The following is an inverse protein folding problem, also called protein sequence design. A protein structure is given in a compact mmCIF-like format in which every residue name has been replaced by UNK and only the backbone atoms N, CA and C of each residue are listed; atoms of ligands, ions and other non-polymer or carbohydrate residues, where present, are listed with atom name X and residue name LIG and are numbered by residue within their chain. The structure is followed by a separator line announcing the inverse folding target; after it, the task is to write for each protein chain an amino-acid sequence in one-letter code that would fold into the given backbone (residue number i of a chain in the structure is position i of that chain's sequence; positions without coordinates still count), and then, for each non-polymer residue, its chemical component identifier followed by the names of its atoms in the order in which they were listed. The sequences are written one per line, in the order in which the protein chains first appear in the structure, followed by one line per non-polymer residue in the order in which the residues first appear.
data_IF_054995266585
#
_entry.id   IF_054995266585
#
_cell.length_a   1.000
_cell.length_b   1.000
_cell.length_c   1.000
_cell.angle_alpha   90.00
_cell.angle_beta   90.00
_cell.angle_gamma   90.00
#
_symmetry.space_group_name_H-M   'P 1'
#
loop_
_entity.id
_entity.type
_entity.pdbx_description
1 polymer ?
#
# COMPACT_ATOMS: atom_id res chain seq x y z
N UNK A 1 -32.85 13.76 -12.59
CA UNK A 1 -32.64 14.51 -13.53
C UNK A 1 -33.15 14.63 -14.58
N UNK A 2 -34.22 15.82 -15.30
CA UNK A 2 -34.40 16.01 -16.32
C UNK A 2 -33.71 15.42 -17.18
N UNK A 3 -34.27 14.72 -18.56
CA UNK A 3 -34.18 14.65 -19.76
C UNK A 3 -33.73 15.48 -20.52
N UNK A 4 -32.43 16.42 -20.30
CA UNK A 4 -32.19 17.63 -21.83
C UNK A 4 -32.26 16.74 -22.99
N UNK A 5 -33.21 17.79 -23.70
CA UNK A 5 -33.42 17.34 -25.36
C UNK A 5 -32.42 17.36 -25.86
N UNK A 6 -31.33 16.36 -26.16
CA UNK A 6 -30.18 16.36 -26.88
C UNK A 6 -30.58 16.83 -28.10
N UNK A 7 -31.82 16.85 -28.65
CA UNK A 7 -31.84 17.04 -29.76
C UNK A 7 -32.33 18.49 -30.37
N UNK A 8 -32.39 19.40 -29.71
CA UNK A 8 -32.91 20.87 -29.29
C UNK A 8 -30.92 21.45 -29.29
N UNK A 9 -29.94 20.93 -28.51
CA UNK A 9 -28.96 21.21 -28.38
C UNK A 9 -27.99 20.95 -29.41
N UNK A 10 -28.12 20.32 -30.20
CA UNK A 10 -27.27 19.78 -31.32
C UNK A 10 -28.09 20.93 -32.07
N UNK A 11 -29.42 21.04 -32.81
CA UNK A 11 -29.53 22.12 -33.69
C UNK A 11 -29.05 23.52 -33.28
N UNK A 12 -29.18 23.96 -31.83
CA UNK A 12 -28.93 25.42 -31.63
C UNK A 12 -27.20 25.39 -31.66
N UNK A 13 -26.38 24.02 -31.08
CA UNK A 13 -24.91 24.19 -31.77
C UNK A 13 -25.09 24.34 -33.63
N UNK A 14 -25.25 23.62 -34.34
CA UNK A 14 -25.31 23.71 -36.11
C UNK A 14 -25.65 24.87 -36.00
N UNK A 15 -26.96 25.70 -35.90
CA UNK A 15 -27.24 27.14 -36.17
C UNK A 15 -26.18 28.04 -35.91
N UNK A 16 -24.82 27.77 -35.00
CA UNK A 16 -24.03 28.21 -34.24
C UNK A 16 -22.74 28.67 -34.81
N UNK A 17 -22.41 27.17 -35.43
CA UNK A 17 -21.22 27.50 -36.81
C UNK A 17 -21.15 28.06 -37.80
N UNK A 18 -22.87 28.16 -37.96
CA UNK A 18 -23.69 28.03 -39.78
C UNK A 18 -22.53 30.05 -40.04
N UNK A 19 -23.42 30.97 -38.51
CA UNK A 19 -22.89 31.99 -38.06
C UNK A 19 -21.27 32.87 -38.65
N UNK A 20 -20.53 32.01 -38.38
CA UNK A 20 -19.07 31.89 -38.00
C UNK A 20 -18.73 31.70 -39.43
N UNK A 21 -19.27 30.45 -40.12
CA UNK A 21 -18.97 30.21 -41.68
C UNK A 21 -19.35 31.31 -42.72
N UNK A 22 -20.71 31.86 -42.30
CA UNK A 22 -21.15 32.77 -43.01
C UNK A 22 -20.24 34.46 -42.74
N UNK A 23 -19.95 34.98 -41.71
CA UNK A 23 -19.13 35.74 -41.71
C UNK A 23 -17.82 35.63 -42.68
N UNK A 24 -17.06 34.65 -42.00
CA UNK A 24 -16.05 34.29 -43.05
C UNK A 24 -15.68 34.27 -44.39
N UNK A 25 -17.24 33.78 -45.18
CA UNK A 25 -17.41 33.66 -46.26
C UNK A 25 -17.46 35.61 -46.69
N UNK A 26 -18.27 36.11 -46.13
CA UNK A 26 -18.18 37.49 -46.51
C UNK A 26 -17.02 38.09 -46.21
N UNK A 27 -16.12 37.78 -45.87
CA UNK A 27 -14.64 38.29 -45.38
C UNK A 27 -13.81 37.71 -46.57
N UNK A 28 -14.03 36.67 -46.90
CA UNK A 28 -13.23 36.20 -48.35
C UNK A 28 -13.91 36.79 -49.55
N UNK A 29 -15.16 37.22 -49.77
CA UNK A 29 -15.53 38.04 -50.77
C UNK A 29 -15.18 39.04 -51.00
N UNK A 30 -14.67 39.75 -49.53
CA UNK A 30 -14.11 41.33 -49.63
C UNK A 30 -12.68 41.34 -49.40
N UNK A 31 -12.12 39.82 -49.99
CA UNK A 31 -10.44 39.82 -50.95
C UNK A 31 -10.19 39.64 -51.62
N UNK A 32 -11.63 38.65 -52.51
CA UNK A 32 -11.79 38.95 -53.70
C UNK A 32 -11.38 40.64 -55.07
N UNK A 33 -12.63 41.25 -53.72
CA UNK A 33 -12.92 42.50 -54.11
C UNK A 33 -11.41 43.53 -54.14
N UNK A 34 -10.93 43.22 -53.57
CA UNK A 34 -9.41 43.98 -52.68
C UNK A 34 -8.64 43.39 -54.33
N UNK A 35 -8.58 42.14 -54.76
CA UNK A 35 -7.91 41.53 -55.68
C UNK A 35 -8.25 42.38 -57.06
N UNK A 36 -9.69 42.60 -57.01
CA UNK A 36 -10.13 43.32 -58.30
C UNK A 36 -9.74 44.55 -58.28
N UNK A 37 -9.56 45.35 -57.30
CA UNK A 37 -9.30 46.83 -56.76
C UNK A 37 -8.07 47.18 -57.61
N UNK A 38 -7.15 45.94 -57.58
CA UNK A 38 -5.65 46.13 -57.39
C UNK A 38 -5.51 45.72 -58.46
N UNK A 39 -5.94 45.19 -59.61
CA UNK A 39 -5.92 45.14 -61.10
C UNK A 39 -6.06 46.08 -62.20
N UNK A 40 -7.70 46.50 -60.97
CA UNK A 40 -8.32 47.83 -62.31
C UNK A 40 -7.32 49.09 -62.09
N UNK A 41 -5.73 48.77 -61.53
CA UNK A 41 -4.74 49.79 -61.46
C UNK A 41 -3.39 50.04 -62.30
N UNK A 42 -3.51 48.70 -62.77
CA UNK A 42 -2.39 48.11 -63.82
C UNK A 42 -1.27 47.09 -63.36
N UNK A 43 -0.93 46.19 -64.31
CA UNK A 43 0.28 45.29 -63.30
C UNK A 43 1.50 46.00 -62.84
N UNK A 44 1.84 47.00 -63.06
CA UNK A 44 2.97 47.67 -62.63
C UNK A 44 2.95 48.52 -61.38
N UNK A 45 1.58 48.57 -60.89
CA UNK A 45 1.15 48.87 -59.08
C UNK A 45 0.21 47.71 -58.41
N UNK A 46 -0.35 46.77 -59.05
CA UNK A 46 -0.77 45.59 -58.81
C UNK A 46 -0.13 44.86 -57.63
N UNK A 47 1.11 44.62 -57.47
CA UNK A 47 1.33 44.05 -56.23
C UNK A 47 1.43 44.79 -54.47
N UNK A 48 2.07 46.22 -55.26
CA UNK A 48 1.91 47.07 -54.34
C UNK A 48 0.66 47.44 -53.57
N UNK A 49 -0.15 47.57 -54.22
CA UNK A 49 -1.62 48.24 -53.85
C UNK A 49 -2.36 46.70 -53.32
N UNK A 50 -2.11 45.45 -53.89
CA UNK A 50 -2.48 43.98 -52.98
C UNK A 50 -2.20 43.72 -52.07
N UNK A 51 -0.62 44.18 -51.80
CA UNK A 51 -0.14 43.85 -50.11
C UNK A 51 -0.29 44.84 -49.47
N UNK A 52 -0.80 46.09 -49.87
CA UNK A 52 -1.18 47.37 -48.87
C UNK A 52 -2.12 47.18 -48.34
N UNK A 53 -3.42 46.79 -48.91
CA UNK A 53 -4.82 46.22 -49.00
C UNK A 53 -4.89 45.16 -48.14
N UNK A 54 -4.15 44.06 -48.75
CA UNK A 54 -3.88 42.82 -47.54
C UNK A 54 -3.59 43.21 -46.16
N UNK A 55 -2.57 43.47 -45.89
CA UNK A 55 -1.86 44.29 -44.70
C UNK A 55 -2.92 45.33 -43.67
N UNK A 56 -3.71 46.31 -44.17
CA UNK A 56 -4.82 47.04 -43.80
C UNK A 56 -5.34 45.34 -43.32
N UNK A 57 -6.33 44.87 -44.15
CA UNK A 57 -7.26 44.01 -44.09
C UNK A 57 -7.07 43.03 -43.08
N UNK A 58 -5.79 42.90 -42.95
CA UNK A 58 -5.26 41.62 -41.99
C UNK A 58 -4.98 42.30 -40.57
N UNK A 59 -4.62 43.07 -40.38
CA UNK A 59 -4.40 43.94 -38.82
C UNK A 59 -5.98 44.62 -38.53
N UNK A 60 -6.45 45.30 -39.52
CA UNK A 60 -8.01 45.70 -39.15
C UNK A 60 -8.70 44.45 -38.63
N UNK A 61 -8.76 43.22 -39.03
CA UNK A 61 -9.35 41.97 -38.85
C UNK A 61 -9.18 41.53 -37.68
N UNK A 62 -7.71 41.34 -37.18
CA UNK A 62 -6.55 41.10 -35.98
C UNK A 62 -7.51 42.29 -34.96
N UNK A 63 -6.56 43.08 -34.81
CA UNK A 63 -7.36 44.23 -34.06
C UNK A 63 -8.84 44.20 -33.75
N UNK A 64 -9.90 44.20 -34.80
CA UNK A 64 -11.76 43.60 -34.48
C UNK A 64 -11.51 42.22 -34.00
N UNK A 65 -10.42 41.25 -34.16
CA UNK A 65 -11.33 39.94 -33.45
C UNK A 65 -10.64 39.90 -31.92
N UNK A 66 -9.37 40.61 -31.82
CA UNK A 66 -8.86 40.34 -30.18
C UNK A 66 -10.00 41.61 -29.37
N UNK A 67 -10.65 42.08 -30.24
CA UNK A 67 -11.64 42.69 -29.00
C UNK A 67 -13.12 42.58 -29.21
N UNK A 68 -13.21 41.92 -29.86
CA UNK A 68 -14.57 40.54 -30.50
C UNK A 68 -14.25 39.78 -29.38
N UNK A 69 -13.33 39.25 -28.95
CA UNK A 69 -12.60 38.05 -28.77
C UNK A 69 -13.01 38.66 -26.68
N UNK A 70 -12.35 39.99 -26.84
CA UNK A 70 -12.57 40.29 -25.24
C UNK A 70 -14.25 40.61 -25.33
N UNK A 71 -15.18 41.24 -25.59
CA UNK A 71 -16.38 41.27 -25.47
C UNK A 71 -17.30 39.85 -25.82
N UNK A 72 -16.44 38.90 -25.94
CA UNK A 72 -17.36 38.23 -26.30
C UNK A 72 -17.06 36.73 -25.16
N UNK A 73 -16.55 37.15 -24.45
CA UNK A 73 -15.95 36.46 -23.14
C UNK A 73 -17.17 35.98 -22.34
N UNK A 74 -17.86 35.20 -22.18
CA UNK A 74 -18.83 34.86 -21.56
C UNK A 74 -18.52 34.87 -19.86
N UNK A 75 -19.69 36.11 -19.51
CA UNK A 75 -19.75 36.73 -17.84
C UNK A 75 -20.53 35.45 -17.24
N UNK A 76 -20.14 34.74 -16.40
CA UNK A 76 -21.06 33.76 -15.53
C UNK A 76 -21.30 34.07 -14.66
N UNK A 77 -23.00 34.14 -14.78
CA UNK A 77 -23.65 34.56 -13.91
C UNK A 77 -23.76 33.85 -12.50
N UNK A 78 -23.33 34.40 -10.99
CA UNK A 78 -22.55 33.81 -10.14
C UNK A 78 -24.39 32.88 -9.62
N UNK A 79 -23.92 31.74 -10.06
CA UNK A 79 -25.07 30.56 -9.99
C UNK A 79 -24.80 30.16 -8.44
N UNK A 80 -25.71 30.47 -7.60
CA UNK A 80 -25.23 30.99 -5.68
C UNK A 80 -24.93 29.47 -5.13
N UNK A 81 -24.85 28.59 -5.82
CA UNK A 81 -24.81 27.04 -5.07
C UNK A 81 -23.47 26.19 -5.96
N UNK A 82 -22.49 26.69 -6.44
CA UNK A 82 -21.59 25.29 -7.01
C UNK A 82 -20.28 26.02 -6.35
N UNK A 83 -19.72 25.54 -5.65
CA UNK A 83 -17.89 26.56 -5.05
C UNK A 83 -16.97 25.79 -5.93
N UNK A 84 -17.06 25.70 -6.86
CA UNK A 84 -15.93 25.59 -7.88
C UNK A 84 -15.90 25.78 -9.83
N UNK A 85 -16.34 27.21 -9.89
CA UNK A 85 -16.22 27.45 -10.84
C UNK A 85 -15.30 28.68 -11.11
N UNK A 86 -14.03 28.02 -10.89
CA UNK A 86 -12.73 28.85 -10.34
C UNK A 86 -12.16 28.76 -11.87
N UNK A 87 -12.30 28.49 -13.14
CA UNK A 87 -11.59 28.24 -14.32
C UNK A 87 -12.45 29.21 -15.31
N UNK A 88 -11.44 30.95 -14.80
CA UNK A 88 -12.47 31.60 -15.70
C UNK A 88 -12.65 33.18 -15.19
N UNK A 89 -12.08 32.99 -13.85
CA UNK A 89 -12.16 34.64 -12.73
C UNK A 89 -11.37 35.64 -13.51
N UNK A 90 -10.20 35.41 -13.48
CA UNK A 90 -9.28 36.26 -14.27
C UNK A 90 -9.47 36.78 -15.78
N UNK A 91 -9.64 35.75 -16.73
CA UNK A 91 -9.86 36.26 -17.41
C UNK A 91 -11.56 37.34 -17.86
N UNK A 92 -12.22 36.74 -17.48
CA UNK A 92 -13.69 37.47 -17.12
C UNK A 92 -13.42 39.02 -16.45
N UNK A 93 -12.76 38.92 -15.40
CA UNK A 93 -12.47 40.30 -14.70
C UNK A 93 -11.64 40.99 -15.57
N UNK A 94 -10.48 40.57 -16.43
CA UNK A 94 -9.55 41.00 -17.09
C UNK A 94 -10.40 41.90 -18.40
N UNK A 95 -11.42 40.89 -19.32
CA UNK A 95 -12.32 41.47 -19.84
C UNK A 95 -13.17 42.40 -19.66
N UNK A 96 -14.32 42.46 -18.20
CA UNK A 96 -14.37 43.48 -17.91
C UNK A 96 -14.07 44.76 -17.47
N UNK A 97 -12.69 44.66 -17.21
CA UNK A 97 -12.24 45.97 -16.36
C UNK A 97 -11.82 46.48 -18.33
N UNK A 98 -11.16 46.20 -18.95
CA UNK A 98 -11.26 46.41 -20.47
C UNK A 98 -12.10 46.65 -21.33
N UNK A 99 -13.38 46.08 -21.48
CA UNK A 99 -14.36 46.36 -22.22
C UNK A 99 -14.89 47.52 -21.28
N UNK A 100 -14.94 48.38 -20.18
CA UNK A 100 -15.64 49.41 -19.48
C UNK A 100 -14.74 50.38 -20.05
N UNK A 101 -13.32 50.50 -19.85
CA UNK A 101 -12.27 51.50 -20.25
C UNK A 101 -12.39 51.42 -21.64
N UNK A 102 -12.92 50.74 -22.78
CA UNK A 102 -12.75 51.01 -24.50
C UNK A 102 -13.93 51.56 -24.40
N UNK A 103 -15.26 51.19 -23.77
CA UNK A 103 -16.55 51.88 -23.93
C UNK A 103 -16.36 53.48 -23.37
N UNK A 104 -16.05 53.58 -22.01
CA UNK A 104 -15.64 54.90 -21.61
C UNK A 104 -14.72 55.71 -22.30
N UNK A 105 -13.32 55.66 -22.76
CA UNK A 105 -12.70 56.13 -23.60
C UNK A 105 -13.77 56.79 -25.00
N UNK A 106 -13.87 55.52 -25.67
CA UNK A 106 -14.85 55.85 -27.23
C UNK A 106 -15.80 57.00 -26.61
N UNK A 107 -16.55 56.94 -25.57
CA UNK A 107 -17.92 57.91 -25.46
C UNK A 107 -17.22 59.42 -24.97
N UNK A 108 -16.44 59.36 -24.56
CA UNK A 108 -15.15 60.97 -24.50
C UNK A 108 -14.68 61.22 -25.69
N UNK A 109 -13.86 60.16 -26.31
CA UNK A 109 -13.13 60.73 -28.11
C UNK A 109 -13.89 60.73 -29.04
N UNK A 110 -15.18 60.25 -29.00
CA UNK A 110 -15.75 59.92 -30.28
C UNK A 110 -15.41 60.97 -31.49
N UNK A 111 -15.43 62.05 -31.12
CA UNK A 111 -15.36 63.53 -32.14
C UNK A 111 -13.77 63.50 -32.64
N UNK A 112 -12.63 62.81 -31.56
CA UNK A 112 -11.61 62.54 -32.13
C UNK A 112 -11.22 61.61 -32.94
N UNK A 113 -11.72 60.32 -32.81
CA UNK A 113 -12.14 59.15 -34.18
C UNK A 113 -12.22 59.65 -35.43
N UNK A 114 -12.99 60.88 -35.89
CA UNK A 114 -13.17 60.88 -37.00
C UNK A 114 -11.80 61.53 -37.71
N UNK A 115 -11.18 62.46 -36.87
CA UNK A 115 -9.96 62.99 -37.28
C UNK A 115 -8.64 62.05 -37.61
N UNK A 116 -9.02 60.92 -36.60
CA UNK A 116 -8.02 60.03 -36.79
C UNK A 116 -8.06 59.27 -38.01
N UNK A 117 -9.30 58.57 -38.63
CA UNK A 117 -9.55 57.67 -39.44
C UNK A 117 -9.27 58.58 -41.03
N UNK A 118 -9.91 60.04 -40.84
CA UNK A 118 -9.35 61.00 -41.89
C UNK A 118 -8.00 60.82 -42.23
N UNK A 119 -6.79 61.27 -41.03
CA UNK A 119 -5.94 61.29 -41.29
C UNK A 119 -4.75 59.51 -41.42
N UNK A 120 -5.40 58.72 -40.77
CA UNK A 120 -5.20 57.61 -41.63
C UNK A 120 -5.37 57.01 -43.03
N UNK A 121 -6.83 57.34 -43.26
CA UNK A 121 -7.02 56.92 -44.95
C UNK A 121 -6.35 57.80 -45.53
N UNK A 122 -6.00 59.02 -45.70
CA UNK A 122 -5.13 59.75 -46.27
C UNK A 122 -3.83 59.49 -46.59
N UNK A 123 -2.85 58.75 -45.38
CA UNK A 123 -2.28 58.38 -45.48
C UNK A 123 -1.84 56.98 -46.51
N UNK A 124 -3.19 56.29 -46.30
CA UNK A 124 -3.34 54.50 -46.84
C UNK A 124 -3.49 55.09 -48.26
N UNK A 125 -4.00 56.12 -48.66
CA UNK A 125 -4.55 55.85 -49.55
C UNK A 125 -3.33 56.25 -50.93
N UNK A 126 -2.50 57.26 -50.48
CA UNK A 126 -1.33 57.81 -50.97
C UNK A 126 -0.81 56.40 -51.43
N UNK A 127 -0.78 54.75 -50.44
CA UNK A 127 -0.11 53.86 -50.76
C UNK A 127 -1.06 52.56 -51.74
N UNK A 128 -2.29 53.27 -51.79
CA UNK A 128 -3.38 52.77 -52.71
C UNK A 128 -3.49 53.03 -53.95
N UNK A 129 -2.68 54.16 -54.68
CA UNK A 129 -2.67 54.31 -55.83
C UNK A 129 -3.39 55.97 -55.85
N UNK A 130 -3.21 56.71 -55.07
CA UNK A 130 -3.63 57.81 -54.76
C UNK A 130 -4.77 58.49 -55.47
N UNK A 131 -5.25 57.65 -55.74
CA UNK A 131 -6.99 58.56 -57.05
C UNK A 131 -8.17 58.73 -55.77
N UNK A 132 -8.54 59.37 -56.06
CA UNK A 132 -9.44 60.19 -55.36
C UNK A 132 -10.89 58.85 -54.45
N UNK A 133 -10.56 57.83 -55.32
CA UNK A 133 -10.95 56.66 -55.27
C UNK A 133 -10.59 55.51 -54.09
N UNK A 134 -9.39 55.67 -53.67
CA UNK A 134 -8.51 55.08 -52.98
C UNK A 134 -8.13 55.83 -51.53
N UNK A 135 -9.06 56.99 -51.04
CA UNK A 135 -9.75 57.62 -49.89
C UNK A 135 -10.64 56.20 -49.23
N UNK A 136 -11.78 56.24 -50.50
CA UNK A 136 -13.03 55.59 -49.98
C UNK A 136 -12.37 53.95 -49.55
N UNK A 137 -12.02 53.48 -50.68
CA UNK A 137 -11.29 51.87 -50.52
C UNK A 137 -10.82 51.76 -49.39
N UNK A 138 -9.40 52.65 -49.08
CA UNK A 138 -8.95 52.29 -47.99
C UNK A 138 -9.70 52.29 -46.55
N UNK A 139 -10.52 52.95 -46.13
CA UNK A 139 -11.45 53.36 -44.78
C UNK A 139 -12.46 52.06 -45.08
N UNK A 140 -12.92 51.90 -45.78
CA UNK A 140 -14.14 51.21 -46.45
C UNK A 140 -13.32 49.48 -45.87
N UNK A 141 -12.37 49.13 -46.49
CA UNK A 141 -11.56 47.95 -46.42
C UNK A 141 -10.92 47.96 -44.58
N UNK A 142 -10.38 48.99 -44.45
CA UNK A 142 -10.24 48.95 -42.40
C UNK A 142 -11.38 48.79 -41.82
N UNK A 143 -12.77 49.61 -41.95
CA UNK A 143 -13.74 49.29 -41.24
C UNK A 143 -14.49 48.17 -41.55
N UNK A 144 -14.55 47.46 -42.58
CA UNK A 144 -15.29 45.75 -43.03
C UNK A 144 -14.53 45.08 -42.24
N UNK A 145 -13.04 44.74 -42.26
CA UNK A 145 -12.26 43.84 -41.77
C UNK A 145 -12.20 44.16 -40.33
N UNK A 146 -12.20 45.16 -39.96
CA UNK A 146 -12.31 45.60 -38.28
C UNK A 146 -13.53 44.77 -37.78
N UNK A 147 -15.23 45.20 -38.34
CA UNK A 147 -16.26 44.41 -37.69
C UNK A 147 -16.54 43.29 -37.90
N UNK A 148 -15.64 42.34 -39.10
CA UNK A 148 -15.71 40.73 -39.43
C UNK A 148 -15.13 40.26 -38.64
N UNK A 149 -13.52 40.93 -37.94
CA UNK A 149 -13.23 40.40 -37.24
C UNK A 149 -13.63 40.74 -36.17
N UNK A 150 -14.66 41.56 -35.29
CA UNK A 150 -14.99 41.84 -34.31
C UNK A 150 -16.05 40.80 -34.05
N UNK A 151 -16.53 40.24 -34.89
CA UNK A 151 -17.83 39.36 -35.07
C UNK A 151 -17.39 38.02 -35.02
N UNK A 152 -16.32 37.65 -35.47
CA UNK A 152 -15.72 36.61 -35.78
C UNK A 152 -15.11 36.19 -33.98
N UNK A 153 -14.35 37.03 -33.50
CA UNK A 153 -13.56 37.35 -32.12
C UNK A 153 -15.18 37.00 -31.25
N UNK A 154 -15.82 37.75 -31.48
CA UNK A 154 -16.97 37.52 -30.25
C UNK A 154 -17.55 36.22 -30.58
N UNK A 155 -17.81 36.05 -31.65
CA UNK A 155 -18.69 34.55 -31.94
C UNK A 155 -17.93 33.28 -31.37
N UNK A 156 -16.53 33.17 -31.55
CA UNK A 156 -15.65 32.36 -31.50
C UNK A 156 -15.58 32.02 -29.87
N UNK A 157 -15.00 33.44 -29.07
CA UNK A 157 -15.18 33.78 -27.66
C UNK A 157 -16.89 32.86 -26.92
N UNK A 158 -17.87 33.22 -27.21
CA UNK A 158 -19.16 32.95 -27.17
C UNK A 158 -19.85 31.57 -27.33
N UNK A 159 -18.89 30.98 -27.79
CA UNK A 159 -19.36 29.27 -28.76
C UNK A 159 -18.40 28.57 -28.20
N UNK A 160 -16.99 28.97 -28.52
CA UNK A 160 -16.19 27.74 -28.25
C UNK A 160 -15.73 27.82 -26.81
N UNK A 161 -15.49 28.96 -26.01
CA UNK A 161 -14.73 28.92 -24.72
C UNK A 161 -15.39 28.32 -23.72
N UNK A 162 -17.11 28.35 -23.44
CA UNK A 162 -17.46 27.44 -22.50
C UNK A 162 -16.93 26.63 -22.78
N UNK A 163 -17.20 25.75 -23.85
CA UNK A 163 -16.86 24.55 -24.27
C UNK A 163 -15.38 23.61 -23.79
N UNK A 164 -14.38 24.24 -24.47
CA UNK A 164 -13.19 23.92 -24.01
C UNK A 164 -13.03 24.18 -22.19
N UNK A 165 -13.64 24.85 -21.69
CA UNK A 165 -13.66 25.11 -19.92
C UNK A 165 -14.36 23.96 -19.59
N UNK A 166 -15.42 23.29 -19.69
CA UNK A 166 -16.32 22.38 -19.19
C UNK A 166 -15.82 21.24 -19.55
N UNK A 167 -15.38 20.94 -20.88
CA UNK A 167 -14.07 19.11 -21.03
C UNK A 167 -13.35 19.63 -19.88
N UNK A 168 -12.47 20.31 -19.88
CA UNK A 168 -11.14 20.62 -19.11
C UNK A 168 -11.42 20.31 -17.51
N UNK A 169 -12.21 20.78 -16.97
CA UNK A 169 -13.02 20.31 -15.21
C UNK A 169 -13.39 19.25 -15.39
N UNK A 170 -14.79 18.63 -16.38
CA UNK A 170 -14.95 16.91 -16.22
C UNK A 170 -13.54 16.03 -16.79
N UNK A 171 -12.58 16.88 -16.81
CA UNK A 171 -11.44 15.41 -16.83
C UNK A 171 -10.53 15.90 -15.68
N UNK A 172 -10.38 16.92 -15.25
CA UNK A 172 -10.03 17.12 -13.95
C UNK A 172 -10.93 16.78 -12.31
N UNK A 173 -12.35 16.29 -12.76
CA UNK A 173 -13.31 16.07 -11.89
C UNK A 173 -12.86 14.23 -11.85
N UNK A 174 -13.08 14.02 -13.34
CA UNK A 174 -12.71 12.44 -13.52
C UNK A 174 -11.13 11.77 -12.64
N UNK A 175 -10.29 12.64 -12.57
CA UNK A 175 -9.28 12.40 -12.38
C UNK A 175 -8.96 12.02 -10.71
N UNK A 176 -9.73 13.45 -9.79
CA UNK A 176 -10.13 13.63 -8.63
C UNK A 176 -10.73 12.24 -8.12
N UNK A 177 -11.84 11.88 -8.91
CA UNK A 177 -12.67 10.74 -8.56
C UNK A 177 -12.01 9.42 -8.58
N UNK A 178 -11.26 9.13 -9.53
CA UNK A 178 -10.27 7.92 -9.70
C UNK A 178 -9.15 7.83 -8.48
N UNK A 179 -8.63 8.92 -8.29
CA UNK A 179 -7.59 9.23 -7.69
C UNK A 179 -8.44 8.50 -6.10
N UNK A 180 -8.99 9.38 -5.77
CA UNK A 180 -10.36 8.72 -4.35
C UNK A 180 -10.67 7.18 -4.34
N UNK A 181 -10.79 6.77 -5.67
CA UNK A 181 -11.29 5.19 -5.80
C UNK A 181 -10.01 4.63 -5.42
N UNK A 182 -9.17 4.72 -6.22
CA UNK A 182 -7.65 4.37 -5.56
C UNK A 182 -7.25 4.26 -4.44
N UNK A 183 -7.71 5.26 -3.54
CA UNK A 183 -7.11 5.32 -1.82
C UNK A 183 -8.55 4.44 -0.52
N UNK A 184 -9.69 4.45 -1.61
CA UNK A 184 -10.37 3.62 -1.36
C UNK A 184 -10.50 2.10 -1.38
N UNK A 185 -10.29 1.67 -2.37
CA UNK A 185 -9.48 0.16 -2.60
C UNK A 185 -8.00 0.21 -1.79
N UNK A 186 -7.40 0.58 -1.66
CA UNK A 186 -5.82 0.65 -0.72
C UNK A 186 -6.75 0.21 0.98
N UNK A 187 -7.37 1.06 1.12
CA UNK A 187 -7.49 0.98 2.43
C UNK A 187 -8.68 -0.10 2.83
N UNK A 188 -9.25 -0.93 1.69
CA UNK A 188 -10.55 -1.65 1.93
C UNK A 188 -9.15 -3.21 1.82
N UNK A 189 -8.05 -2.92 1.15
CA UNK A 189 -7.24 -3.99 1.18
C UNK A 189 -6.48 -3.98 2.61
N UNK A 190 -5.92 -3.25 3.02
CA UNK A 190 -5.75 -3.22 4.45
C UNK A 190 -6.09 -3.86 5.43
N UNK A 191 -7.73 -3.29 5.39
CA UNK A 191 -9.02 -4.21 6.32
C UNK A 191 -8.49 -5.63 5.92
N UNK A 192 -8.85 -6.13 5.22
CA UNK A 192 -9.30 -7.69 4.34
C UNK A 192 -8.22 -8.29 4.73
N UNK A 193 -6.85 -7.61 4.79
CA UNK A 193 -5.54 -8.55 5.13
C UNK A 193 -5.61 -8.61 6.98
N UNK A 194 -5.75 -7.52 7.79
CA UNK A 194 -5.50 -7.60 8.89
C UNK A 194 -6.44 -8.76 9.42
N UNK A 195 -7.60 -8.84 8.91
CA UNK A 195 -9.24 -9.12 9.25
C UNK A 195 -8.46 -11.14 8.92
N UNK A 196 -7.57 -11.50 7.81
CA UNK A 196 -7.38 -12.62 7.46
C UNK A 196 -6.47 -13.04 8.63
N UNK A 197 -5.30 -11.76 8.95
CA UNK A 197 -4.69 -12.56 10.38
C UNK A 197 -5.14 -12.65 11.43
N UNK A 198 -6.12 -11.72 11.64
CA UNK A 198 -7.31 -12.25 12.81
C UNK A 198 -7.45 -13.63 13.26
N UNK A 199 -7.91 -14.07 12.03
CA UNK A 199 -8.67 -15.40 11.59
C UNK A 199 -7.69 -16.15 11.54
N UNK A 200 -6.44 -16.32 11.28
CA UNK A 200 -5.50 -17.44 11.99
C UNK A 200 -4.91 -17.68 12.88
N UNK A 201 -4.83 -15.89 13.76
CA UNK A 201 -4.42 -15.81 15.17
C UNK A 201 -5.82 -17.04 16.07
N UNK A 202 -6.75 -16.78 15.72
CA UNK A 202 -7.92 -17.67 16.46
C UNK A 202 -8.05 -18.49 15.99
N UNK A 203 -7.71 -19.22 14.84
CA UNK A 203 -7.43 -20.54 14.32
C UNK A 203 -6.89 -21.56 15.37
N UNK A 204 -5.48 -20.94 15.55
CA UNK A 204 -4.09 -21.40 16.09
C UNK A 204 -4.42 -21.25 17.53
N UNK A 205 -5.31 -20.26 18.03
CA UNK A 205 -5.76 -20.29 19.55
C UNK A 205 -7.28 -21.08 20.11
N UNK A 206 -7.83 -21.22 19.10
CA UNK A 206 -9.12 -22.79 19.30
C UNK A 206 -8.00 -23.71 19.28
N UNK A 207 -7.03 -24.07 18.44
CA UNK A 207 -6.28 -25.57 18.37
C UNK A 207 -5.80 -25.92 19.71
N UNK A 208 -4.74 -24.86 20.25
CA UNK A 208 -4.52 -24.84 21.46
C UNK A 208 -5.43 -25.17 22.87
N UNK A 209 -6.77 -24.17 22.60
CA UNK A 209 -7.61 -24.27 23.40
C UNK A 209 -8.50 -25.38 23.81
N UNK A 210 -8.28 -26.38 22.61
CA UNK A 210 -8.89 -27.55 22.49
C UNK A 210 -8.24 -28.84 22.86
N UNK A 211 -7.10 -28.55 22.88
CA UNK A 211 -5.76 -29.30 23.10
C UNK A 211 -5.27 -28.90 24.75
N UNK A 212 -5.52 -28.30 25.21
CA UNK A 212 -5.52 -28.41 26.81
C UNK A 212 -6.39 -29.30 27.52
N UNK A 213 -5.79 -30.10 28.24
CA UNK A 213 -6.60 -31.42 29.31
C UNK A 213 -7.27 -30.99 30.13
N UNK A 214 -7.68 -29.61 30.43
CA UNK A 214 -8.34 -29.09 31.05
C UNK A 214 -10.00 -28.79 30.25
N UNK A 215 -9.74 -28.80 28.72
CA UNK A 215 -11.22 -28.52 27.71
C UNK A 215 -11.18 -29.77 26.58
N UNK A 216 -10.73 -30.76 27.20
CA UNK A 216 -10.69 -31.97 25.71
C UNK A 216 -12.10 -32.28 25.55
N UNK A 217 -13.17 -31.20 26.16
CA UNK A 217 -14.85 -31.56 26.19
C UNK A 217 -14.98 -30.71 24.40
N UNK A 218 -14.26 -29.73 23.91
CA UNK A 218 -14.33 -29.37 22.68
C UNK A 218 -13.37 -30.05 22.28
N UNK A 219 -12.72 -30.82 22.24
CA UNK A 219 -11.44 -31.00 21.41
C UNK A 219 -11.99 -32.13 19.92
N UNK A 220 -11.58 -31.52 18.69
CA UNK A 220 -11.93 -32.51 17.44
C UNK A 220 -10.55 -32.75 16.76
N UNK A 221 -10.71 -34.17 16.49
CA UNK A 221 -9.37 -34.83 16.37
C UNK A 221 -8.79 -33.68 14.64
N UNK A 222 -10.27 -34.10 13.84
CA UNK A 222 -10.26 -33.79 12.52
C UNK A 222 -9.07 -32.14 12.27
N UNK A 223 -9.37 -31.09 13.03
CA UNK A 223 -8.57 -30.09 12.70
C UNK A 223 -6.91 -30.39 13.57
N UNK A 224 -6.40 -31.39 13.90
CA UNK A 224 -5.00 -32.38 14.11
C UNK A 224 -4.36 -32.69 12.47
N UNK A 225 -5.10 -32.54 11.42
CA UNK A 225 -4.95 -33.23 10.62
C UNK A 225 -3.80 -32.80 9.96
N UNK A 226 -2.93 -33.27 9.30
CA UNK A 226 -1.75 -32.95 8.75
C UNK A 226 -1.64 -32.39 7.83
N UNK A 227 -2.62 -32.05 7.01
CA UNK A 227 -3.12 -31.30 5.67
C UNK A 227 -3.79 -30.07 6.18
N UNK A 228 -4.37 -29.92 7.15
CA UNK A 228 -5.33 -28.64 7.60
C UNK A 228 -4.05 -28.22 8.45
N UNK A 229 -2.96 -28.50 9.21
CA UNK A 229 -1.69 -27.88 9.81
C UNK A 229 -0.85 -27.40 8.80
N UNK A 230 -0.33 -28.21 7.70
CA UNK A 230 0.28 -27.72 6.75
C UNK A 230 -0.49 -26.68 6.23
N UNK A 231 -1.42 -26.56 5.90
CA UNK A 231 -2.27 -25.63 5.24
C UNK A 231 -2.42 -24.13 5.91
N UNK A 232 -2.68 -24.11 7.58
CA UNK A 232 -2.19 -23.44 8.26
C UNK A 232 -1.21 -22.55 8.64
N UNK A 233 0.14 -23.50 8.32
CA UNK A 233 1.18 -23.09 8.57
C UNK A 233 1.49 -22.53 7.30
N UNK A 234 1.35 -22.70 6.58
CA UNK A 234 2.08 -22.27 4.93
C UNK A 234 1.45 -20.63 5.31
N UNK A 235 -0.27 -20.66 5.31
CA UNK A 235 -0.81 -19.21 5.62
C UNK A 235 -0.06 -18.41 6.68
N UNK A 236 0.46 -19.20 8.01
CA UNK A 236 0.77 -17.95 8.67
C UNK A 236 2.65 -17.82 8.04
N UNK A 237 3.05 -18.28 7.25
CA UNK A 237 4.57 -18.15 6.97
C UNK A 237 4.47 -16.63 5.56
N UNK A 238 3.07 -16.85 5.15
CA UNK A 238 2.90 -16.03 3.85
C UNK A 238 2.75 -14.96 4.42
N UNK A 239 1.67 -14.82 5.65
CA UNK A 239 0.57 -13.60 6.02
C UNK A 239 1.42 -12.78 7.36
N UNK A 240 2.60 -13.27 7.82
CA UNK A 240 2.99 -12.79 9.28
C UNK A 240 5.07 -12.56 8.86
N UNK A 241 5.03 -11.85 9.87
CA UNK A 241 6.58 -11.50 10.14
C UNK A 241 7.24 -12.62 10.69
N UNK A 242 8.78 -12.92 10.75
CA UNK A 242 8.70 -14.16 11.47
C UNK A 242 8.92 -14.51 12.72
N UNK A 243 9.16 -13.32 13.53
CA UNK A 243 8.49 -13.44 14.84
C UNK A 243 7.23 -14.37 15.03
N UNK A 244 6.52 -13.35 14.85
CA UNK A 244 4.76 -13.94 15.10
C UNK A 244 4.45 -15.41 14.03
N UNK A 245 5.34 -15.75 12.85
CA UNK A 245 5.03 -17.25 12.83
C UNK A 245 6.14 -18.01 13.79
N UNK A 246 7.16 -17.74 14.23
CA UNK A 246 7.85 -18.23 15.60
C UNK A 246 7.03 -18.85 16.37
N UNK A 247 5.97 -17.73 17.08
CA UNK A 247 5.10 -18.12 18.07
C UNK A 247 3.66 -18.57 17.66
N UNK A 248 3.20 -18.58 16.49
CA UNK A 248 1.87 -19.16 16.04
C UNK A 248 2.44 -20.95 16.26
N UNK A 249 3.55 -21.07 15.04
CA UNK A 249 4.19 -22.89 14.82
C UNK A 249 4.35 -23.30 16.19
N UNK A 250 5.01 -22.12 17.02
CA UNK A 250 5.19 -22.80 19.02
C UNK A 250 3.65 -23.22 19.08
N UNK A 251 2.40 -22.70 19.30
CA UNK A 251 1.31 -23.06 20.04
C UNK A 251 0.60 -24.39 19.33
N UNK A 252 0.99 -24.65 17.47
CA UNK A 252 0.52 -25.52 16.91
C UNK A 252 1.34 -26.58 17.59
N UNK A 253 2.44 -26.67 18.35
CA UNK A 253 3.62 -27.83 18.38
C UNK A 253 3.29 -28.13 20.05
N UNK A 254 2.90 -27.07 20.52
CA UNK A 254 2.32 -27.09 21.79
C UNK A 254 1.09 -27.76 22.09
N UNK A 255 0.38 -27.74 20.80
CA UNK A 255 -1.36 -28.30 21.07
C UNK A 255 -0.91 -29.66 20.49
N UNK A 256 -0.27 -29.92 19.23
CA UNK A 256 0.38 -31.79 19.15
C UNK A 256 1.17 -32.21 20.54
N UNK A 257 1.60 -31.21 21.21
CA UNK A 257 2.33 -31.98 22.04
C UNK A 257 1.15 -32.35 23.26
N UNK A 258 0.13 -31.33 23.60
CA UNK A 258 -0.86 -31.67 24.67
C UNK A 258 -1.58 -33.14 24.37
N UNK A 259 -1.87 -33.42 22.94
CA UNK A 259 -2.93 -34.59 22.79
C UNK A 259 -1.71 -35.52 22.32
N UNK A 260 -0.20 -35.36 22.42
CA UNK A 260 0.74 -36.97 22.46
C UNK A 260 0.69 -37.40 20.60
N UNK A 261 0.77 -36.35 20.27
CA UNK A 261 0.88 -36.65 18.64
C UNK A 261 2.63 -36.05 17.99
N UNK A 262 3.27 -37.09 18.86
CA UNK A 262 4.63 -36.33 18.50
C UNK A 262 5.28 -36.38 17.50
N UNK A 263 4.80 -37.88 16.87
CA UNK A 263 5.53 -37.85 15.52
C UNK A 263 4.78 -36.74 14.01
N UNK A 264 3.71 -36.03 14.42
CA UNK A 264 3.57 -34.90 13.30
C UNK A 264 4.02 -33.67 13.95
N UNK A 265 4.32 -33.60 15.04
CA UNK A 265 5.80 -32.70 15.51
C UNK A 265 6.92 -33.07 14.60
N UNK A 266 7.11 -34.05 14.67
CA UNK A 266 8.61 -33.94 13.85
C UNK A 266 8.35 -34.10 12.84
N UNK A 267 7.05 -34.48 11.91
CA UNK A 267 6.87 -34.38 10.33
C UNK A 267 6.96 -32.66 9.95
N UNK A 268 6.18 -32.02 10.74
CA UNK A 268 6.29 -30.41 10.74
C UNK A 268 7.29 -30.00 11.09
N UNK A 269 8.34 -30.19 12.04
CA UNK A 269 9.37 -29.71 12.12
C UNK A 269 10.45 -30.21 11.32
N UNK A 270 10.43 -30.75 10.44
CA UNK A 270 11.58 -31.36 9.51
C UNK A 270 11.11 -30.47 8.35
N UNK A 271 9.70 -30.34 7.92
CA UNK A 271 9.22 -29.74 7.22
C UNK A 271 9.44 -27.98 6.85
N UNK A 272 9.48 -27.55 8.31
CA UNK A 272 9.32 -26.21 8.56
C UNK A 272 10.52 -25.40 9.02
N UNK A 273 11.48 -26.40 9.36
CA UNK A 273 12.38 -26.01 10.42
C UNK A 273 13.45 -24.97 9.26
N UNK A 274 13.50 -25.13 7.77
CA UNK A 274 14.15 -24.02 7.00
C UNK A 274 13.10 -22.52 6.69
N UNK A 275 11.73 -22.42 7.17
CA UNK A 275 11.30 -21.18 6.29
C UNK A 275 10.82 -20.80 8.23
N UNK A 276 10.52 -20.95 8.66
CA UNK A 276 10.66 -20.89 9.95
C UNK A 276 11.62 -20.88 11.03
N UNK A 277 12.01 -19.60 11.62
CA UNK A 277 13.27 -19.49 12.78
C UNK A 277 12.76 -20.36 13.99
N UNK A 278 12.45 -21.55 14.31
CA UNK A 278 12.07 -21.93 15.36
C UNK A 278 12.70 -21.64 16.49
N UNK A 279 11.45 -21.07 17.36
CA UNK A 279 12.05 -20.56 19.36
C UNK A 279 12.92 -21.68 19.87
N UNK A 280 13.82 -21.29 20.70
CA UNK A 280 14.27 -22.43 22.18
C UNK A 280 13.50 -22.93 22.52
N UNK A 281 12.06 -22.39 22.88
CA UNK A 281 10.91 -22.95 23.66
C UNK A 281 10.62 -23.98 23.08
N UNK A 282 9.97 -24.28 21.70
CA UNK A 282 9.66 -25.05 20.36
C UNK A 282 10.21 -26.08 20.54
N UNK A 283 11.58 -25.60 20.26
CA UNK A 283 12.96 -26.93 19.90
C UNK A 283 12.73 -27.51 21.52
N UNK A 284 12.70 -27.15 22.81
CA UNK A 284 12.76 -27.98 24.05
C UNK A 284 11.42 -28.52 23.74
N UNK A 285 10.26 -28.38 23.17
CA UNK A 285 8.88 -29.27 23.41
C UNK A 285 9.07 -30.02 22.18
N UNK A 286 9.86 -30.03 20.98
CA UNK A 286 10.62 -31.15 20.34
C UNK A 286 11.60 -31.69 20.96
N UNK A 287 11.96 -31.66 21.45
CA UNK A 287 13.20 -32.67 22.30
C UNK A 287 12.07 -33.56 23.08
N UNK A 288 11.44 -32.76 23.88
CA UNK A 288 10.56 -33.70 25.04
C UNK A 288 9.38 -34.49 24.38
N UNK A 289 8.86 -34.18 22.97
CA UNK A 289 8.36 -35.30 22.21
C UNK A 289 9.06 -36.35 21.71
N UNK A 290 10.36 -36.15 21.42
CA UNK A 290 11.39 -37.20 20.72
C UNK A 290 11.81 -37.95 22.21
N UNK A 291 12.02 -37.52 23.25
CA UNK A 291 12.26 -38.09 24.65
C UNK A 291 11.00 -38.80 24.92
N UNK A 292 9.62 -38.56 24.85
CA UNK A 292 8.56 -39.49 25.12
C UNK A 292 8.16 -40.43 23.90
N UNK A 293 8.62 -40.36 22.89
CA UNK A 293 8.86 -41.66 22.11
C UNK A 293 9.97 -42.11 22.00
N UNK A 294 10.99 -42.21 22.39
CA UNK A 294 11.91 -42.95 23.09
C UNK A 294 11.82 -43.51 24.00
N UNK A 295 11.18 -42.85 24.74
CA UNK A 295 10.58 -43.68 26.23
C UNK A 295 9.42 -44.86 25.57
N UNK A 296 8.49 -44.64 24.47
CA UNK A 296 7.73 -45.77 24.20
C UNK A 296 8.54 -46.79 23.22
N UNK A 297 9.06 -46.37 22.18
CA UNK A 297 9.63 -47.25 20.89
C UNK A 297 11.15 -47.41 20.69
N UNK A 298 11.84 -46.65 21.37
CA UNK A 298 13.40 -47.46 21.71
C UNK A 298 14.40 -47.06 20.64
N UNK A 299 13.11 -46.40 19.73
CA UNK A 299 14.38 -45.94 18.26
C UNK A 299 15.76 -45.00 18.59
N UNK A 300 16.76 -45.38 17.99
CA UNK A 300 17.89 -44.42 18.34
C UNK A 300 17.95 -43.11 16.97
N UNK A 301 16.67 -43.33 16.50
CA UNK A 301 16.40 -41.78 15.96
C UNK A 301 15.78 -40.68 16.69
N UNK A 302 14.85 -41.24 17.48
CA UNK A 302 14.77 -40.26 18.24
C UNK A 302 15.29 -39.65 19.82
N UNK A 303 16.36 -40.18 19.70
CA UNK A 303 18.25 -39.75 20.74
C UNK A 303 18.60 -38.76 19.56
N UNK A 304 18.98 -39.38 18.50
CA UNK A 304 19.27 -37.73 17.41
C UNK A 304 18.66 -36.81 17.21
N UNK A 305 17.03 -37.14 17.15
CA UNK A 305 16.14 -35.51 17.29
C UNK A 305 16.44 -34.88 18.27
N UNK A 306 15.99 -35.62 19.58
CA UNK A 306 16.63 -35.28 20.53
C UNK A 306 17.27 -33.90 20.78
N UNK A 307 18.69 -34.68 20.28
CA UNK A 307 19.98 -34.11 20.42
C UNK A 307 19.98 -32.66 19.64
N UNK A 308 19.57 -33.12 18.45
CA UNK A 308 19.34 -32.00 17.74
C UNK A 308 18.65 -31.12 18.24
N UNK A 309 17.20 -31.20 18.89
CA UNK A 309 16.67 -30.05 19.24
C UNK A 309 17.43 -29.44 20.60
N UNK A 310 17.91 -30.20 21.04
CA UNK A 310 18.59 -29.68 22.00
C UNK A 310 20.02 -28.78 22.20
N UNK A 311 20.65 -28.81 20.73
CA UNK A 311 21.82 -28.11 20.19
C UNK A 311 21.01 -27.11 19.78
N UNK A 312 19.75 -27.06 19.23
CA UNK A 312 19.18 -25.90 18.84
C UNK A 312 18.94 -24.92 19.73
N UNK A 313 18.14 -25.39 20.91
CA UNK A 313 17.82 -24.60 22.24
C UNK A 313 19.27 -24.07 22.47
N UNK A 314 19.84 -24.44 22.57
CA UNK A 314 20.84 -24.26 23.21
C UNK A 314 22.01 -23.22 22.48
N UNK A 315 21.49 -23.05 21.11
CA UNK A 315 22.13 -22.29 20.20
C UNK A 315 21.64 -20.24 20.44
N UNK A 316 20.66 -20.77 21.04
CA UNK A 316 20.01 -19.15 21.46
C UNK A 316 19.73 -19.12 23.18
N UNK A 317 20.13 -19.86 24.12
CA UNK A 317 20.29 -20.27 25.46
C UNK A 317 21.11 -21.42 26.08
N UNK A 318 22.11 -20.37 25.75
CA UNK A 318 23.70 -21.52 25.95
C UNK A 318 23.19 -22.46 27.67
N UNK A 319 23.10 -21.73 28.81
CA UNK A 319 22.80 -22.09 29.83
C UNK A 319 21.27 -22.74 30.64
N UNK A 320 20.97 -22.94 29.35
CA UNK A 320 19.44 -23.02 29.86
C UNK A 320 19.11 -24.93 30.09
N UNK A 321 19.05 -24.42 31.80
CA UNK A 321 19.18 -25.33 32.42
C UNK A 321 18.05 -27.16 31.94
N UNK A 322 16.74 -26.78 31.33
CA UNK A 322 15.63 -27.72 30.82
C UNK A 322 16.36 -28.43 30.25
N UNK A 323 17.12 -28.32 29.02
CA UNK A 323 17.57 -28.62 28.35
C UNK A 323 18.66 -30.24 28.88
N UNK A 324 19.06 -30.09 30.25
CA UNK A 324 19.90 -30.69 31.02
C UNK A 324 18.91 -31.81 31.65
N UNK A 325 18.01 -31.35 32.11
CA UNK A 325 16.96 -32.54 33.11
C UNK A 325 16.42 -33.23 31.77
N UNK A 326 15.86 -32.86 30.28
CA UNK A 326 15.56 -33.72 29.31
C UNK A 326 16.88 -35.04 29.37
N UNK A 327 17.81 -34.32 28.79
CA UNK A 327 18.67 -35.22 28.61
C UNK A 327 19.43 -36.04 29.71
N UNK A 328 19.08 -35.81 31.03
CA UNK A 328 19.22 -36.43 32.59
C UNK A 328 18.07 -38.38 32.13
N UNK A 329 16.75 -37.25 31.97
CA UNK A 329 15.60 -38.11 31.78
C UNK A 329 15.87 -39.06 30.27
N UNK A 330 16.66 -38.68 29.33
CA UNK A 330 16.92 -40.03 28.52
C UNK A 330 17.61 -40.99 29.06
N UNK A 331 18.81 -40.61 29.46
CA UNK A 331 19.69 -41.55 29.92
C UNK A 331 19.63 -42.28 31.44
N UNK A 332 18.41 -42.01 32.25
CA UNK A 332 17.65 -42.38 32.96
C UNK A 332 16.65 -43.54 32.55
N UNK A 333 16.02 -43.53 31.48
CA UNK A 333 15.57 -44.13 30.66
C UNK A 333 16.16 -45.83 30.32
N UNK A 334 17.26 -45.12 29.74
CA UNK A 334 18.53 -45.98 29.42
C UNK A 334 18.90 -47.04 30.66
N UNK A 335 19.19 -46.26 31.58
CA UNK A 335 19.40 -47.00 32.86
C UNK A 335 18.27 -47.58 34.04
N UNK A 336 17.26 -47.39 33.43
CA UNK A 336 16.00 -47.91 34.24
C UNK A 336 15.84 -49.57 33.40
N UNK A 337 16.02 -49.20 32.00
CA UNK A 337 16.00 -50.41 31.21
C UNK A 337 17.29 -51.99 31.15
N UNK A 338 18.12 -50.56 31.49
CA UNK A 338 19.69 -51.61 31.52
C UNK A 338 19.61 -52.27 32.91
N UNK A 339 19.13 -51.90 33.91
CA UNK A 339 18.74 -52.95 34.84
C UNK A 339 17.86 -53.91 35.15
N UNK A 340 16.56 -53.29 34.12
CA UNK A 340 15.52 -54.82 34.59
C UNK A 340 16.16 -55.94 33.45
N UNK A 341 17.02 -55.59 32.21
CA UNK A 341 16.96 -56.72 31.42
C UNK A 341 18.49 -57.00 31.85
N UNK A 342 19.32 -56.81 32.44
CA UNK A 342 20.62 -57.03 33.60
C UNK A 342 21.84 -56.78 32.01
N UNK A 343 21.75 -55.92 30.98
CA UNK A 343 22.71 -55.36 30.33
C UNK A 343 23.49 -54.53 30.60
N UNK A 344 24.94 -54.44 31.41
CA UNK A 344 25.94 -53.89 32.27
C UNK A 344 26.52 -53.22 31.20
N UNK A 345 26.62 -53.75 29.71
CA UNK A 345 26.61 -52.26 28.89
C UNK A 345 26.34 -51.47 28.58
N UNK A 346 24.68 -51.42 28.62
CA UNK A 346 24.14 -49.76 28.47
C UNK A 346 23.75 -49.28 29.65
N UNK A 347 24.20 -49.89 30.71
CA UNK A 347 24.37 -49.53 32.28
C UNK A 347 25.35 -48.47 32.30
N UNK A 348 26.50 -49.12 32.14
CA UNK A 348 27.72 -48.75 32.34
C UNK A 348 27.95 -47.48 31.50
N UNK A 349 27.11 -47.41 29.99
CA UNK A 349 27.53 -46.21 29.23
C UNK A 349 25.93 -45.04 29.58
N UNK A 350 25.14 -45.53 30.45
CA UNK A 350 24.16 -45.10 30.62
C UNK A 350 24.47 -43.99 31.98
N UNK A 351 25.31 -44.60 32.62
CA UNK A 351 25.71 -43.98 34.18
C UNK A 351 26.91 -43.06 34.10
N UNK A 352 27.85 -43.62 32.66
CA UNK A 352 28.97 -42.47 32.34
C UNK A 352 28.37 -41.21 32.05
N UNK A 353 27.46 -41.65 30.73
CA UNK A 353 26.50 -40.25 30.35
C UNK A 353 26.04 -39.07 31.23
N UNK A 354 25.21 -39.81 31.90
CA UNK A 354 24.60 -38.87 33.47
C UNK A 354 25.55 -38.16 34.08
N UNK A 355 26.57 -38.95 34.92
CA UNK A 355 27.51 -38.51 35.16
C UNK A 355 28.79 -37.18 34.39
N UNK A 356 28.68 -37.20 33.86
CA UNK A 356 29.23 -36.18 32.40
C UNK A 356 28.26 -35.05 32.77
N UNK A 357 27.05 -35.26 31.99
CA UNK A 357 25.63 -34.53 32.34
C UNK A 357 25.63 -33.46 33.95
N UNK A 358 25.64 -34.22 34.96
CA UNK A 358 25.81 -33.74 35.87
C UNK A 358 27.40 -33.06 36.22
N UNK A 359 28.51 -33.14 35.20
CA UNK A 359 29.62 -32.65 35.99
C UNK A 359 29.50 -31.28 34.71
N UNK A 360 28.91 -31.64 33.84
CA UNK A 360 28.78 -30.03 32.91
C UNK A 360 27.82 -29.30 33.77
N UNK A 361 26.76 -29.75 34.07
CA UNK A 361 25.51 -28.97 35.18
C UNK A 361 26.06 -28.40 35.99
N UNK A 362 27.37 -28.93 36.68
CA UNK A 362 28.21 -28.16 38.02
C UNK A 362 29.04 -27.15 37.55
N UNK A 363 29.49 -26.69 36.14
CA UNK A 363 29.98 -25.38 35.66
C UNK A 363 29.11 -24.40 35.11
N UNK A 364 27.67 -24.83 34.70
CA UNK A 364 27.17 -23.88 34.48
C UNK A 364 26.31 -22.67 35.57
N UNK A 365 25.75 -21.51 34.97
CA UNK A 365 25.44 -20.88 35.85
C UNK A 365 24.40 -21.17 37.24
N UNK A 366 24.29 -20.77 38.04
CA UNK A 366 23.30 -21.70 38.90
C UNK A 366 22.20 -21.96 39.07
N UNK A 367 21.62 -20.77 37.78
CA UNK A 367 20.02 -20.62 37.26
C UNK A 367 19.91 -22.00 36.55
N UNK A 368 20.46 -22.61 35.78
CA UNK A 368 20.53 -23.37 34.66
C UNK A 368 20.14 -25.13 35.85
N UNK A 369 21.38 -25.02 36.89
CA UNK A 369 20.79 -25.68 38.03
C UNK A 369 19.32 -25.65 38.85
N UNK A 370 18.97 -24.71 39.04
CA UNK A 370 17.54 -24.28 39.27
C UNK A 370 16.43 -24.63 38.28
N UNK A 371 16.85 -24.29 37.15
CA UNK A 371 15.85 -24.79 35.86
C UNK A 371 15.74 -26.35 36.12
N UNK A 372 17.01 -27.38 35.78
CA UNK A 372 16.92 -28.60 35.43
C UNK A 372 16.37 -29.17 36.99
N UNK A 373 16.53 -28.68 37.91
CA UNK A 373 16.20 -29.31 39.67
C UNK A 373 14.16 -29.01 39.31
N UNK A 374 14.31 -27.67 39.01
CA UNK A 374 12.88 -27.48 39.37
C UNK A 374 11.97 -28.60 37.97
N UNK A 375 12.56 -28.33 37.08
CA UNK A 375 11.52 -29.48 35.98
C UNK A 375 11.40 -30.40 36.30
N UNK A 376 12.57 -31.09 37.07
CA UNK A 376 12.68 -32.57 37.47
C UNK A 376 11.89 -32.89 38.60
N UNK A 377 11.31 -31.83 39.74
CA UNK A 377 10.99 -31.37 40.74
C UNK A 377 9.36 -31.46 40.51
N UNK A 378 9.17 -30.86 39.28
CA UNK A 378 7.62 -30.54 38.93
C UNK A 378 6.66 -31.92 38.09
N UNK A 379 7.67 -33.02 37.30
CA UNK A 379 7.79 -34.22 36.97
C UNK A 379 7.25 -35.48 37.90
N UNK A 380 7.47 -34.86 39.08
CA UNK A 380 7.68 -35.80 40.32
C UNK A 380 5.85 -36.55 40.63
N UNK A 381 5.31 -35.59 40.37
CA UNK A 381 3.57 -35.87 40.39
C UNK A 381 3.34 -36.85 39.43
N UNK A 382 4.07 -37.78 38.20
CA UNK A 382 3.72 -38.84 38.06
C UNK A 382 4.45 -40.03 38.04
N UNK A 383 4.19 -40.76 38.38
CA UNK A 383 4.54 -41.80 38.84
C UNK A 383 5.63 -42.30 38.47
N UNK A 384 5.97 -42.79 36.81
CA UNK A 384 7.34 -43.21 36.17
C UNK A 384 8.45 -42.55 36.72
N UNK A 385 8.28 -40.65 36.43
CA UNK A 385 9.02 -39.83 36.40
C UNK A 385 9.62 -39.61 38.05
N UNK A 386 9.09 -39.76 39.00
CA UNK A 386 9.54 -40.11 40.46
C UNK A 386 9.94 -41.00 40.51
N UNK A 387 10.37 -42.07 40.07
CA UNK A 387 10.97 -43.35 39.71
C UNK A 387 12.35 -42.78 39.43
N UNK A 388 12.25 -42.05 37.96
CA UNK A 388 13.56 -41.74 37.41
C UNK A 388 14.26 -40.68 38.22
N UNK A 389 13.82 -39.59 38.86
CA UNK A 389 13.93 -38.69 39.93
C UNK A 389 15.05 -39.18 41.13
N UNK A 390 14.05 -40.58 42.02
CA UNK A 390 14.83 -41.49 43.06
C UNK A 390 16.18 -41.92 42.30
N UNK A 391 16.07 -42.70 40.93
CA UNK A 391 17.17 -43.52 40.59
C UNK A 391 18.33 -42.63 40.26
N UNK A 392 18.08 -41.44 39.63
CA UNK A 392 19.19 -40.21 39.96
C UNK A 392 19.71 -40.01 41.15
N UNK A 393 18.74 -39.70 42.13
CA UNK A 393 19.40 -39.63 43.65
C UNK A 393 20.05 -40.46 44.34
N UNK A 394 19.70 -41.81 44.20
CA UNK A 394 20.19 -43.05 44.71
C UNK A 394 21.32 -43.45 44.36
N UNK A 395 21.51 -43.17 43.21
CA UNK A 395 22.81 -43.78 42.22
C UNK A 395 23.49 -42.83 42.59
N UNK A 396 23.86 -41.39 42.45
CA UNK A 396 24.32 -40.44 41.53
C UNK A 396 23.90 -39.12 42.93
N UNK A 397 24.12 -38.94 44.38
CA UNK A 397 23.83 -38.89 45.14
C UNK A 397 24.85 -37.59 45.65
N UNK A 398 26.12 -37.66 45.28
CA UNK A 398 26.87 -36.70 45.89
C UNK A 398 26.68 -35.89 44.74
N UNK A 399 27.06 -36.02 43.03
CA UNK A 399 26.90 -34.98 42.06
C UNK A 399 25.61 -34.62 42.22
N UNK A 400 24.34 -35.07 42.22
CA UNK A 400 23.07 -34.67 42.45
C UNK A 400 22.71 -33.18 43.80
N UNK A 401 23.48 -33.54 45.08
CA UNK A 401 23.46 -32.59 46.23
C UNK A 401 24.05 -31.57 45.96
N UNK A 402 25.27 -31.64 45.20
CA UNK A 402 25.91 -30.12 44.66
C UNK A 402 25.39 -29.37 44.01
N UNK A 403 24.53 -29.73 42.99
CA UNK A 403 23.56 -29.43 42.04
C UNK A 403 22.46 -28.85 42.54
N UNK A 404 21.29 -29.41 43.32
CA UNK A 404 20.61 -29.24 44.38
C UNK A 404 21.11 -28.28 45.28
N UNK A 405 22.02 -27.93 45.89
CA UNK A 405 22.83 -26.92 46.43
C UNK A 405 23.07 -25.65 45.36
N UNK A 406 23.23 -25.64 44.44
CA UNK A 406 23.52 -24.46 43.36
C UNK A 406 21.61 -24.28 42.85
N UNK A 407 20.87 -24.80 42.85
CA UNK A 407 19.55 -25.08 42.96
C UNK A 407 18.67 -23.49 44.25
N UNK A 408 19.05 -24.48 45.38
CA UNK A 408 18.62 -23.69 46.38
C UNK A 408 19.55 -22.58 46.66
N UNK A 409 20.83 -22.08 46.54
CA UNK A 409 21.41 -21.16 46.18
C UNK A 409 20.90 -20.30 45.19
N UNK A 410 20.82 -20.20 44.17
CA UNK A 410 20.09 -19.94 43.54
C UNK A 410 18.49 -18.90 43.87
N UNK A 411 17.65 -19.81 44.20
CA UNK A 411 16.26 -19.67 44.64
C UNK A 411 16.41 -18.46 45.60
N UNK A 412 17.39 -18.75 46.83
CA UNK A 412 17.40 -17.78 47.80
C UNK A 412 17.84 -16.25 47.54
N UNK A 413 18.72 -16.38 46.50
CA UNK A 413 19.52 -14.83 45.90
C UNK A 413 18.50 -14.57 44.86
N UNK A 414 17.28 -15.05 44.41
CA UNK A 414 16.34 -14.65 43.04
C UNK A 414 15.19 -14.87 43.59
N UNK A 415 14.17 -14.99 44.69
CA UNK A 415 13.09 -14.86 45.08
C UNK A 415 12.37 -14.35 44.17
N UNK A 416 12.40 -13.25 43.75
CA UNK A 416 11.29 -12.40 42.54
C UNK A 416 10.91 -13.47 41.19
N UNK A 417 12.29 -13.94 40.84
CA UNK A 417 12.53 -14.29 39.19
C UNK A 417 12.36 -16.24 39.32
N UNK A 418 11.92 -16.55 40.81
CA UNK A 418 12.17 -17.74 41.27
C UNK A 418 10.60 -18.09 41.66
N UNK A 419 9.94 -17.27 41.69
CA UNK A 419 8.40 -17.01 41.73
C UNK A 419 7.48 -17.47 40.78
N UNK A 420 7.52 -16.35 39.22
CA UNK A 420 7.30 -17.46 38.18
C UNK A 420 7.72 -18.51 37.89
N UNK A 421 7.97 -19.65 38.51
CA UNK A 421 8.39 -20.84 38.25
C UNK A 421 7.35 -21.91 38.68
N UNK A 422 6.57 -20.92 40.02
CA UNK A 422 5.77 -21.70 41.17
C UNK A 422 3.89 -21.74 40.39
N UNK A 423 4.11 -20.41 39.33
CA UNK A 423 3.03 -20.53 39.35
C UNK A 423 1.69 -21.27 38.09
N UNK A 424 2.65 -22.00 37.21
CA UNK A 424 2.21 -22.95 36.39
C UNK A 424 2.21 -24.59 36.92
N UNK A 425 0.95 -24.86 37.78
CA UNK A 425 0.73 -26.06 38.13
C UNK A 425 -1.14 -26.29 37.85
#
# INVERSE_FOLDING_TARGET
MPKTDLSNEVKIEEGKGKSIFFITLILVIGVVIIFIYSIAHGADKFLSILSISAIIALTSAIVGAFIGFIFGIPRTPAAKDSENIGANTNLEEISDWITKIIVGVSLVQLNQLSDGIYKIGNTLSQGMGGQPSSFVFSVSTMIFYFVGGFFLGYLWSRIYLPKILLTSMEEGYRRKIKEKEDELMETQSLVDDKNINIDIRKEVESLLLQSDPKNYKDFKGEDFTKDKLQTLINKIIDKFENNDAQILFGQIIIALYNIRNYNLINELADQYKKDIDISYSTWTDIALANMNLYNTNRDKEYYKRMNEAIVNTRKSISDYGVTYAIELYFELIDLTIAIQDKDEKIKSRAEENIQSILDELKLKPDVAAFEAINYMNKNEVIPRWMDYNKLLRDNFAEAYNQIDKKSKTYKESNPDQTKYYQTEA
#
